data_IF_839713198949
#
_entry.id   IF_839713198949
#
_cell.length_a   1.000
_cell.length_b   1.000
_cell.length_c   1.000
_cell.angle_alpha   90.00
_cell.angle_beta   90.00
_cell.angle_gamma   90.00
#
_symmetry.space_group_name_H-M   'P 1'
#
loop_
_entity.id
_entity.type
_entity.pdbx_description
1 polymer ?
#
# COMPACT_ATOMS: atom_id res chain seq x y z
N UNK A 1 22.19 -44.07 28.39
CA UNK A 1 22.88 -42.57 27.91
C UNK A 1 22.16 -41.53 29.05
N UNK A 2 22.57 -41.47 30.17
CA UNK A 2 21.76 -39.59 30.99
C UNK A 2 22.30 -39.16 30.24
N UNK A 3 21.15 -38.26 29.55
CA UNK A 3 20.95 -36.66 30.00
C UNK A 3 21.23 -35.75 30.83
N UNK A 4 22.14 -35.14 30.29
CA UNK A 4 22.37 -34.03 31.68
C UNK A 4 21.72 -32.98 31.40
N UNK A 5 20.86 -32.72 32.60
CA UNK A 5 19.87 -31.85 33.40
C UNK A 5 20.04 -30.80 32.22
N UNK A 6 21.01 -29.89 32.18
CA UNK A 6 21.77 -28.76 31.63
C UNK A 6 21.54 -28.69 30.51
N UNK A 7 21.99 -30.08 29.59
CA UNK A 7 21.82 -30.06 28.04
C UNK A 7 19.88 -29.60 27.75
N UNK A 8 19.61 -30.58 28.07
CA UNK A 8 17.91 -30.52 27.97
C UNK A 8 17.58 -29.16 28.17
N UNK A 9 17.78 -28.31 29.12
CA UNK A 9 17.46 -27.19 29.34
C UNK A 9 18.21 -26.18 27.99
N UNK A 10 18.77 -26.42 27.78
CA UNK A 10 19.58 -25.53 26.32
C UNK A 10 18.79 -25.71 25.01
N UNK A 11 18.79 -27.07 24.96
CA UNK A 11 17.87 -27.44 23.89
C UNK A 11 16.76 -26.99 23.83
N UNK A 12 15.82 -27.35 25.00
CA UNK A 12 14.37 -26.43 25.05
C UNK A 12 14.93 -25.03 25.10
N UNK A 13 15.18 -24.19 25.51
CA UNK A 13 15.49 -23.06 25.35
C UNK A 13 16.20 -22.47 23.86
N UNK A 14 16.56 -23.16 22.63
CA UNK A 14 17.17 -23.23 21.70
C UNK A 14 15.76 -23.30 20.79
N UNK A 15 15.14 -23.87 20.99
CA UNK A 15 13.71 -24.61 20.63
C UNK A 15 12.96 -23.52 20.83
N UNK A 16 12.66 -22.65 22.29
CA UNK A 16 12.23 -21.61 22.29
C UNK A 16 12.66 -20.70 21.74
N UNK A 17 13.92 -19.84 21.57
CA UNK A 17 14.02 -19.08 20.62
C UNK A 17 14.21 -19.01 19.41
N UNK A 18 14.37 -19.95 18.41
CA UNK A 18 13.88 -20.02 17.23
C UNK A 18 12.51 -19.77 17.26
N UNK A 19 11.23 -20.80 17.68
CA UNK A 19 9.89 -20.46 17.44
C UNK A 19 9.34 -19.12 17.89
N UNK A 20 10.12 -18.31 18.57
CA UNK A 20 10.24 -16.86 18.80
C UNK A 20 10.22 -16.06 17.75
N UNK A 21 11.48 -16.74 17.30
CA UNK A 21 11.99 -15.62 15.82
C UNK A 21 10.77 -16.04 14.45
N UNK A 22 10.59 -17.22 14.39
CA UNK A 22 9.46 -17.31 13.47
C UNK A 22 8.27 -16.45 13.92
N UNK A 23 7.92 -16.54 14.68
CA UNK A 23 6.19 -15.44 15.40
C UNK A 23 6.58 -14.21 14.97
N UNK A 24 7.88 -13.83 15.30
CA UNK A 24 8.69 -12.33 14.75
C UNK A 24 8.37 -11.85 13.73
N UNK A 25 9.38 -13.01 12.72
CA UNK A 25 9.09 -12.73 11.17
C UNK A 25 7.77 -13.29 11.15
N UNK A 26 6.87 -13.83 10.71
CA UNK A 26 5.72 -14.15 10.52
C UNK A 26 5.26 -12.83 10.74
N UNK A 27 5.05 -12.23 12.03
CA UNK A 27 4.28 -11.11 12.22
C UNK A 27 4.64 -9.92 11.58
N UNK A 28 5.89 -9.66 11.01
CA UNK A 28 6.27 -8.80 10.35
C UNK A 28 5.78 -8.86 8.75
N UNK A 29 6.00 -10.08 8.46
CA UNK A 29 5.76 -10.39 6.79
C UNK A 29 3.63 -10.37 7.02
N UNK A 30 3.61 -10.88 7.60
CA UNK A 30 1.65 -10.50 8.17
C UNK A 30 1.33 -9.28 8.03
N UNK A 31 2.12 -7.90 8.45
CA UNK A 31 1.43 -6.66 9.55
C UNK A 31 1.90 -5.82 8.23
N UNK A 32 3.31 -5.87 7.26
CA UNK A 32 3.20 -5.31 6.03
C UNK A 32 2.23 -5.66 4.79
N UNK A 33 1.90 -6.78 4.52
CA UNK A 33 1.22 -7.11 4.05
C UNK A 33 -0.34 -6.82 4.07
N UNK A 34 -1.38 -6.91 5.33
CA UNK A 34 -2.34 -6.36 5.93
C UNK A 34 -2.42 -5.20 5.62
N UNK A 35 -1.21 -4.02 6.18
CA UNK A 35 -1.43 -2.43 5.87
C UNK A 35 -1.59 -2.23 4.65
N UNK A 36 -0.69 -2.84 3.68
CA UNK A 36 -0.99 -2.49 2.46
C UNK A 36 -2.05 -2.72 1.74
N UNK A 37 -2.81 -3.90 2.12
CA UNK A 37 -4.68 -4.65 2.14
C UNK A 37 -4.90 -3.58 1.93
N UNK A 38 -5.25 -3.35 3.74
CA UNK A 38 -6.10 -1.94 3.88
C UNK A 38 -5.98 -0.41 3.37
N UNK A 39 -4.84 -0.29 2.65
CA UNK A 39 -4.64 1.03 1.96
C UNK A 39 -5.55 1.02 0.85
N UNK A 40 -5.13 -0.60 0.22
CA UNK A 40 -5.79 -0.21 -1.06
C UNK A 40 -7.57 -0.53 -1.11
N UNK A 41 -7.52 -0.92 -0.43
CA UNK A 41 -9.07 -1.08 0.15
C UNK A 41 -10.02 0.16 0.44
N UNK A 42 -9.17 0.92 1.28
CA UNK A 42 -9.29 1.95 1.86
C UNK A 42 -9.57 3.08 0.37
N UNK A 43 -8.27 3.28 0.12
CA UNK A 43 -8.18 3.94 -1.02
C UNK A 43 -8.99 3.78 -2.88
N UNK A 44 -9.15 2.07 -3.10
CA UNK A 44 -10.44 1.70 -3.77
C UNK A 44 -11.94 2.33 -3.55
N UNK A 45 -12.53 1.84 -2.06
CA UNK A 45 -13.59 2.30 -1.32
C UNK A 45 -13.74 3.88 -1.87
N UNK A 46 -12.46 4.95 -1.58
CA UNK A 46 -12.67 6.15 -0.93
C UNK A 46 -12.84 6.59 -2.87
N UNK A 47 -12.40 6.21 -3.42
CA UNK A 47 -12.48 6.91 -5.06
C UNK A 47 -13.83 6.08 -6.03
N UNK A 48 -14.20 5.25 -5.28
CA UNK A 48 -15.60 4.22 -5.68
C UNK A 48 -16.77 5.25 -5.64
N UNK A 49 -16.91 5.51 -4.30
CA UNK A 49 -17.26 6.44 -3.00
C UNK A 49 -17.78 7.90 -4.10
N UNK A 50 -16.47 8.07 -4.12
CA UNK A 50 -16.42 10.06 -4.06
C UNK A 50 -16.32 10.36 -5.90
N UNK A 51 -16.09 8.63 -6.63
CA UNK A 51 -16.90 8.77 -8.73
C UNK A 51 -18.09 9.24 -8.41
N UNK A 52 -18.71 8.29 -7.89
CA UNK A 52 -20.71 8.12 -7.76
C UNK A 52 -20.96 9.04 -7.04
N UNK A 53 -20.77 10.12 -6.29
CA UNK A 53 -20.58 11.18 -5.63
C UNK A 53 -20.35 12.25 -6.40
N UNK A 54 -20.05 12.44 -7.05
CA UNK A 54 -19.38 12.92 -8.29
C UNK A 54 -20.26 13.11 -9.55
N UNK A 55 -20.29 11.63 -9.92
CA UNK A 55 -21.98 11.90 -10.67
C UNK A 55 -23.12 12.32 -10.29
N UNK A 56 -23.09 12.18 -9.28
CA UNK A 56 -24.78 13.11 -8.24
C UNK A 56 -24.40 14.76 -8.50
N UNK A 57 -22.84 15.09 -7.84
CA UNK A 57 -22.87 16.92 -7.92
C UNK A 57 -23.43 16.87 -10.27
N UNK A 58 -23.17 16.07 -10.87
CA UNK A 58 -23.14 16.51 -12.10
C UNK A 58 -24.20 16.13 -12.20
N UNK A 59 -24.96 15.55 -11.77
CA UNK A 59 -26.23 15.40 -12.44
C UNK A 59 -27.51 16.38 -11.76
N UNK A 60 -27.16 16.87 -10.34
CA UNK A 60 -27.83 17.72 -9.93
C UNK A 60 -27.37 19.23 -10.61
N UNK A 61 -26.58 19.62 -10.78
CA UNK A 61 -25.81 20.50 -11.25
C UNK A 61 -26.12 20.87 -13.06
N UNK A 62 -25.83 20.02 -13.69
CA UNK A 62 -26.21 19.65 -14.95
C UNK A 62 -27.40 18.87 -15.57
N UNK A 63 -27.78 17.68 -15.00
CA UNK A 63 -28.95 17.53 -15.39
C UNK A 63 -28.38 15.93 -16.46
N UNK A 64 -28.82 15.74 -17.25
CA UNK A 64 -28.03 15.03 -18.05
C UNK A 64 -27.67 15.35 -19.22
N UNK A 65 -26.37 15.07 -19.36
CA UNK A 65 -25.04 15.20 -19.85
C UNK A 65 -25.44 14.83 -21.81
N UNK A 66 -25.16 15.59 -22.45
CA UNK A 66 -25.18 15.38 -24.21
C UNK A 66 -24.05 15.41 -24.54
N UNK A 67 -23.88 15.25 -25.98
CA UNK A 67 -22.52 15.88 -26.56
C UNK A 67 -22.65 16.80 -27.89
N UNK A 68 -22.08 17.65 -27.42
CA UNK A 68 -22.29 19.07 -28.55
C UNK A 68 -20.86 18.81 -29.86
N UNK A 69 -20.83 19.99 -30.03
CA UNK A 69 -19.48 20.40 -31.03
C UNK A 69 -18.46 20.12 -30.27
N UNK A 70 -17.35 19.05 -30.01
CA UNK A 70 -16.23 19.25 -29.02
C UNK A 70 -16.65 19.74 -27.61
N UNK A 71 -17.66 19.82 -27.06
CA UNK A 71 -17.89 19.33 -25.56
C UNK A 71 -19.36 18.91 -25.20
N UNK A 72 -19.32 18.91 -23.48
CA UNK A 72 -20.50 18.41 -23.23
C UNK A 72 -22.40 19.40 -22.77
N UNK A 73 -23.02 19.19 -22.97
CA UNK A 73 -24.00 20.04 -22.70
C UNK A 73 -24.60 19.70 -21.77
N UNK A 74 -25.30 20.65 -21.11
CA UNK A 74 -26.16 20.51 -20.00
C UNK A 74 -27.54 20.46 -20.20
N UNK A 75 -28.88 19.70 -19.20
CA UNK A 75 -29.84 19.70 -19.33
C UNK A 75 -30.71 20.92 -20.80
N UNK A 76 -30.54 22.23 -20.45
CA UNK A 76 -30.75 22.90 -20.59
C UNK A 76 -29.80 23.57 -22.49
N UNK A 77 -29.26 22.84 -22.66
CA UNK A 77 -28.59 22.71 -24.25
C UNK A 77 -26.95 23.79 -24.12
N UNK A 78 -26.84 24.14 -22.71
CA UNK A 78 -25.55 24.91 -22.60
C UNK A 78 -24.52 24.10 -22.53
N UNK A 79 -22.88 24.62 -22.81
CA UNK A 79 -22.23 24.49 -22.84
C UNK A 79 -22.00 24.38 -21.01
N UNK A 80 -20.69 22.92 -20.75
CA UNK A 80 -20.03 22.94 -19.62
C UNK A 80 -18.58 22.70 -19.49
N UNK A 81 -17.98 23.38 -20.88
CA UNK A 81 -16.58 23.78 -20.80
C UNK A 81 -16.37 25.16 -19.79
N UNK A 82 -15.33 25.06 -19.58
CA UNK A 82 -15.02 25.87 -18.15
C UNK A 82 -15.63 25.91 -16.93
N UNK A 83 -16.98 25.16 -16.88
CA UNK A 83 -18.17 25.23 -15.78
C UNK A 83 -17.04 24.44 -14.52
N UNK A 84 -16.50 25.63 -13.71
CA UNK A 84 -15.39 24.72 -12.45
C UNK A 84 -16.42 24.21 -11.20
N UNK A 85 -17.62 24.78 -11.29
CA UNK A 85 -18.06 24.74 -9.68
C UNK A 85 -18.19 23.53 -9.39
N UNK A 86 -18.89 22.44 -9.88
CA UNK A 86 -18.80 20.76 -9.56
C UNK A 86 -17.37 20.59 -9.10
N UNK A 87 -16.39 20.48 -9.83
CA UNK A 87 -15.33 19.84 -10.01
C UNK A 87 -14.28 20.64 -8.32
N UNK A 88 -14.45 21.90 -8.00
CA UNK A 88 -14.02 22.89 -7.08
C UNK A 88 -15.26 22.66 -6.17
N UNK A 89 -16.05 21.78 -6.38
CA UNK A 89 -17.05 21.27 -5.00
C UNK A 89 -16.32 19.97 -4.46
N UNK A 90 -15.85 19.33 -5.15
CA UNK A 90 -15.85 18.20 -5.42
C UNK A 90 -14.03 18.04 -4.12
N UNK A 91 -13.17 19.05 -4.60
CA UNK A 91 -11.86 19.54 -4.04
C UNK A 91 -12.17 20.02 -2.58
N UNK A 92 -13.13 20.81 -2.09
CA UNK A 92 -13.45 21.55 -1.06
C UNK A 92 -14.67 20.53 -0.35
N UNK A 93 -15.76 19.77 -0.49
CA UNK A 93 -15.99 18.71 0.39
C UNK A 93 -15.37 17.17 0.26
N UNK A 94 -14.85 16.96 -0.10
CA UNK A 94 -14.43 15.49 -0.74
C UNK A 94 -12.81 15.68 -1.03
N UNK A 95 -11.73 16.56 -0.72
CA UNK A 95 -9.78 16.86 -0.84
C UNK A 95 -9.88 16.30 -2.05
N UNK A 96 -10.44 15.95 -3.17
CA UNK A 96 -10.21 14.90 -4.20
C UNK A 96 -10.00 15.77 -5.21
N UNK A 97 -9.44 15.66 -6.19
CA UNK A 97 -8.52 15.87 -7.72
C UNK A 97 -10.11 15.24 -8.52
N UNK A 98 -10.58 16.43 -9.30
CA UNK A 98 -12.02 16.17 -10.11
C UNK A 98 -11.71 16.58 -11.54
N UNK A 99 -12.38 15.87 -12.43
CA UNK A 99 -12.05 16.27 -14.43
C UNK A 99 -13.11 16.29 -15.19
N UNK A 100 -13.64 16.66 -15.83
CA UNK A 100 -14.72 16.47 -16.31
C UNK A 100 -14.15 16.48 -17.96
N UNK A 101 -14.14 15.33 -18.72
CA UNK A 101 -13.70 15.49 -20.36
C UNK A 101 -14.86 15.03 -21.09
N UNK A 102 -15.11 15.37 -22.67
CA UNK A 102 -15.43 14.85 -23.37
C UNK A 102 -14.68 13.73 -24.91
N UNK A 103 -15.42 13.33 -25.30
CA UNK A 103 -14.85 12.47 -26.34
C UNK A 103 -14.60 13.35 -27.03
N UNK A 104 -13.60 13.80 -28.24
CA UNK A 104 -13.24 14.54 -29.29
C UNK A 104 -12.55 13.42 -30.32
N UNK A 105 -12.92 12.79 -31.56
CA UNK A 105 -12.98 11.70 -31.84
C UNK A 105 -12.61 10.64 -31.73
N UNK A 106 -11.14 10.19 -31.21
CA UNK A 106 -10.74 8.64 -30.62
C UNK A 106 -10.07 8.94 -29.19
N UNK A 107 -10.68 10.20 -28.38
CA UNK A 107 -10.26 10.74 -27.21
C UNK A 107 -10.58 11.50 -26.47
N UNK A 108 -10.11 11.70 -25.34
CA UNK A 108 -10.69 12.23 -24.11
C UNK A 108 -10.53 13.41 -23.85
N UNK A 109 -10.60 15.24 -24.38
CA UNK A 109 -10.62 16.42 -23.95
C UNK A 109 -10.47 16.36 -22.66
N UNK A 110 -9.85 17.22 -22.42
CA UNK A 110 -10.08 18.27 -20.28
C UNK A 110 -11.27 18.92 -20.66
N UNK A 111 -12.17 19.22 -20.69
CA UNK A 111 -13.00 20.75 -20.39
C UNK A 111 -13.26 21.35 -19.16
N UNK A 112 -13.33 21.00 -18.41
CA UNK A 112 -13.59 21.09 -16.21
C UNK A 112 -12.48 20.50 -15.60
N UNK A 113 -11.66 21.04 -14.78
CA UNK A 113 -10.68 19.99 -14.03
C UNK A 113 -10.36 21.44 -12.69
N UNK A 114 -10.37 20.59 -11.79
CA UNK A 114 -9.67 21.37 -10.34
C UNK A 114 -8.37 20.87 -10.57
N UNK A 115 -7.23 20.27 -11.02
CA UNK A 115 -6.11 20.09 -11.63
C UNK A 115 -5.22 21.38 -12.17
N UNK A 116 -4.13 21.88 -11.42
CA UNK A 116 -3.64 22.68 -11.84
C UNK A 116 -2.64 22.70 -12.49
N UNK A 117 -1.66 22.89 -13.42
CA UNK A 117 -0.60 23.20 -13.98
C UNK A 117 1.03 23.45 -12.79
N UNK A 118 1.36 23.85 -13.50
CA UNK A 118 3.15 24.21 -12.49
C UNK A 118 2.82 26.14 -12.84
N UNK A 119 2.78 26.00 -13.66
CA UNK A 119 2.00 27.31 -14.15
C UNK A 119 0.49 28.11 -13.12
N UNK A 120 0.49 26.83 -12.28
CA UNK A 120 -1.17 27.89 -11.54
C UNK A 120 -2.70 28.03 -12.27
N UNK A 121 -2.08 27.02 -13.49
CA UNK A 121 -3.13 27.39 -14.29
C UNK A 121 -3.92 26.42 -14.13
N UNK A 122 -5.56 25.76 -14.63
CA UNK A 122 -6.33 24.83 -14.91
C UNK A 122 -5.61 23.61 -16.27
N UNK A 123 -5.38 22.56 -16.03
CA UNK A 123 -4.81 21.70 -17.17
C UNK A 123 -5.99 21.84 -18.16
N UNK A 124 -7.11 22.49 -18.42
CA UNK A 124 -8.02 22.35 -19.55
C UNK A 124 -7.18 22.06 -20.96
N UNK A 125 -8.16 21.74 -22.31
CA UNK A 125 -7.30 21.45 -23.30
C UNK A 125 -6.34 20.35 -23.38
N UNK A 126 -6.18 19.72 -22.48
CA UNK A 126 -5.14 18.47 -22.57
C UNK A 126 -5.91 17.48 -22.41
N UNK A 127 -5.34 16.65 -23.34
CA UNK A 127 -5.73 14.99 -23.74
C UNK A 127 -5.78 13.43 -22.52
N UNK A 128 -6.27 13.03 -22.31
CA UNK A 128 -6.08 11.99 -21.78
C UNK A 128 -5.14 10.88 -22.35
N UNK A 129 -5.23 10.81 -23.39
CA UNK A 129 -4.05 9.78 -24.26
C UNK A 129 -4.85 8.47 -24.69
N UNK A 130 -4.54 8.09 -25.48
CA UNK A 130 -5.23 6.51 -26.32
C UNK A 130 -3.99 5.50 -25.58
N UNK A 131 -3.02 6.01 -25.38
CA UNK A 131 -1.93 4.96 -24.73
C UNK A 131 -1.95 5.15 -22.81
N UNK A 132 -2.89 5.99 -22.19
CA UNK A 132 -3.11 6.10 -20.99
C UNK A 132 -3.96 4.26 -20.51
N UNK A 133 -3.34 3.85 -19.54
CA UNK A 133 -4.02 2.45 -18.96
C UNK A 133 -5.50 2.61 -18.49
N UNK A 134 -6.41 3.32 -18.82
CA UNK A 134 -7.76 3.67 -18.39
C UNK A 134 -8.26 3.46 -19.46
N UNK A 135 -7.69 3.72 -21.06
CA UNK A 135 -8.79 4.37 -21.90
C UNK A 135 -8.96 3.19 -22.69
N UNK A 136 -8.51 2.30 -22.59
CA UNK A 136 -8.99 0.79 -23.13
C UNK A 136 -10.68 0.53 -22.36
N UNK A 137 -10.54 0.68 -20.77
CA UNK A 137 -11.92 0.16 -20.72
C UNK A 137 -13.12 1.30 -20.21
N UNK A 138 -12.34 2.71 -20.45
CA UNK A 138 -13.19 3.24 -20.14
C UNK A 138 -13.89 3.72 -22.10
N UNK A 139 -13.08 3.45 -22.96
CA UNK A 139 -13.82 3.41 -24.03
C UNK A 139 -14.70 2.23 -24.46
N UNK A 140 -14.49 1.66 -23.82
CA UNK A 140 -15.75 -0.16 -23.74
C UNK A 140 -16.82 0.64 -22.92
N UNK A 141 -17.26 1.60 -21.85
CA UNK A 141 -17.85 2.11 -20.99
C UNK A 141 -18.01 1.45 -19.68
N UNK A 142 -16.73 1.13 -19.27
CA UNK A 142 -16.72 0.16 -18.07
C UNK A 142 -15.85 1.14 -16.86
N UNK A 143 -16.03 0.69 -15.83
CA UNK A 143 -14.95 1.78 -14.64
C UNK A 143 -13.82 0.90 -14.64
N UNK A 144 -13.20 2.40 -14.82
CA UNK A 144 -11.50 2.09 -14.38
C UNK A 144 -11.52 2.72 -12.95
N UNK A 145 -10.29 1.82 -12.40
CA UNK A 145 -9.76 2.32 -10.98
C UNK A 145 -8.37 1.49 -11.11
N UNK A 146 -7.67 2.39 -10.73
CA UNK A 146 -6.00 2.29 -10.23
C UNK A 146 -5.27 3.85 -10.52
N UNK A 147 -3.83 3.00 -10.70
CA UNK A 147 -2.63 3.74 -10.25
C UNK A 147 -2.43 5.18 -11.43
N UNK A 148 -2.40 6.31 -11.26
CA UNK A 148 -2.28 7.34 -12.30
C UNK A 148 -1.37 8.72 -11.99
N UNK A 149 -0.71 8.68 -13.00
CA UNK A 149 0.91 10.00 -12.66
C UNK A 149 -0.24 11.17 -13.38
N UNK A 150 -0.05 12.11 -12.44
CA UNK A 150 -0.72 13.44 -13.36
C UNK A 150 0.05 14.37 -12.75
N UNK A 151 0.51 15.28 -14.02
CA UNK A 151 1.97 16.44 -13.55
C UNK A 151 3.05 15.72 -12.52
N UNK A 152 3.50 14.99 -12.55
CA UNK A 152 4.06 14.06 -11.98
C UNK A 152 3.82 14.05 -10.60
N UNK A 153 2.87 14.32 -10.20
CA UNK A 153 1.95 13.60 -8.72
C UNK A 153 1.27 12.00 -8.61
N UNK A 154 1.63 11.43 -8.14
CA UNK A 154 0.85 9.89 -7.63
C UNK A 154 -0.40 10.23 -7.61
N UNK A 155 -1.15 9.68 -8.19
CA UNK A 155 -2.97 9.74 -7.92
C UNK A 155 -3.15 8.29 -7.58
N UNK A 156 -4.49 7.80 -7.05
CA UNK A 156 -5.20 6.68 -6.94
C UNK A 156 -6.57 7.09 -7.47
N UNK A 157 -7.13 6.18 -8.67
CA UNK A 157 -7.90 7.09 -9.56
C UNK A 157 -9.02 6.38 -9.89
N UNK A 158 -10.58 6.97 -10.41
CA UNK A 158 -11.49 6.21 -10.71
C UNK A 158 -11.52 7.42 -11.86
N UNK A 159 -11.82 6.52 -13.14
CA UNK A 159 -12.43 7.09 -14.48
C UNK A 159 -13.98 6.38 -14.68
N UNK A 160 -14.60 7.28 -14.66
CA UNK A 160 -16.05 6.93 -15.26
C UNK A 160 -16.62 7.38 -16.40
N UNK A 161 -16.81 6.71 -17.43
CA UNK A 161 -17.50 6.71 -18.55
C UNK A 161 -18.89 7.62 -18.26
N UNK A 162 -19.19 8.82 -19.13
CA UNK A 162 -19.99 8.99 -19.18
C UNK A 162 -20.84 9.18 -20.38
N UNK A 163 -21.94 8.48 -20.07
CA UNK A 163 -22.94 8.16 -21.64
C UNK A 163 -24.46 8.78 -21.76
N UNK A 164 -24.25 8.96 -23.11
CA UNK A 164 -25.44 9.10 -23.99
C UNK A 164 -27.17 8.30 -23.38
N UNK A 165 -28.08 8.88 -23.93
CA UNK A 165 -29.08 8.07 -24.06
C UNK A 165 -29.45 6.26 -24.59
N UNK A 166 -28.14 6.54 -25.67
CA UNK A 166 -27.90 5.15 -26.41
C UNK A 166 -26.92 4.35 -26.19
N UNK A 167 -26.33 5.06 -24.92
CA UNK A 167 -25.47 4.26 -23.65
C UNK A 167 -24.03 4.40 -24.72
N UNK A 168 -24.01 5.28 -25.76
CA UNK A 168 -22.74 5.85 -26.06
C UNK A 168 -21.64 5.99 -25.53
N UNK A 169 -20.42 5.47 -25.28
CA UNK A 169 -19.52 6.83 -24.17
C UNK A 169 -19.51 8.32 -25.11
N UNK A 170 -20.03 8.85 -24.78
CA UNK A 170 -19.69 10.39 -24.84
C UNK A 170 -18.71 11.51 -24.00
N UNK A 171 -18.22 11.26 -22.69
CA UNK A 171 -17.35 11.99 -22.08
C UNK A 171 -16.70 10.62 -20.92
N UNK A 172 -15.95 11.63 -20.11
CA UNK A 172 -15.65 10.60 -18.44
C UNK A 172 -15.26 11.53 -17.98
N UNK A 173 -15.57 11.25 -16.84
CA UNK A 173 -15.42 12.06 -15.23
C UNK A 173 -14.31 10.77 -14.30
N UNK A 174 -13.17 11.99 -14.01
CA UNK A 174 -12.04 11.27 -13.63
C UNK A 174 -11.94 11.97 -11.92
N UNK A 175 -11.88 10.98 -10.96
CA UNK A 175 -11.96 11.74 -9.49
C UNK A 175 -10.47 11.13 -8.92
N UNK A 176 -9.72 11.41 -8.41
CA UNK A 176 -8.63 10.95 -8.09
C UNK A 176 -7.61 11.58 -6.58
N UNK A 177 -7.31 10.70 -5.20
CA UNK A 177 -6.89 11.04 -4.22
C UNK A 177 -5.62 10.69 -4.35
N UNK A 178 -5.18 11.68 -4.20
CA UNK A 178 -2.99 11.76 -3.91
C UNK A 178 -2.40 11.09 -3.33
N UNK A 179 -1.67 10.24 -3.79
CA UNK A 179 -1.07 9.33 -2.94
C UNK A 179 -0.58 9.14 -2.00
N UNK A 180 0.24 10.45 -1.91
CA UNK A 180 1.83 10.48 -1.24
C UNK A 180 2.03 10.21 0.26
N UNK A 181 0.80 11.05 0.58
CA UNK A 181 1.04 10.99 2.36
C UNK A 181 0.49 9.67 2.96
N UNK A 182 -0.56 8.51 2.05
CA UNK A 182 -0.66 7.42 2.65
C UNK A 182 0.29 6.96 2.12
N UNK A 183 1.12 6.81 1.48
CA UNK A 183 2.57 6.14 0.83
C UNK A 183 3.57 6.65 2.18
N UNK A 184 3.68 7.67 2.15
CA UNK A 184 4.93 7.83 3.03
C UNK A 184 4.42 7.55 4.59
N UNK A 185 3.06 7.31 5.07
CA UNK A 185 2.27 6.82 6.25
C UNK A 185 3.30 5.35 6.44
N UNK A 186 2.62 4.74 5.25
CA UNK A 186 3.03 2.76 4.97
C UNK A 186 4.95 3.03 5.13
N UNK A 187 5.52 3.97 3.78
CA UNK A 187 7.53 3.66 4.46
C UNK A 187 7.57 3.87 5.53
N UNK A 188 6.91 4.73 6.42
CA UNK A 188 7.23 5.20 7.71
C UNK A 188 7.35 4.06 9.00
N UNK A 189 5.69 3.58 8.62
CA UNK A 189 5.62 2.11 9.54
C UNK A 189 6.47 1.21 8.96
N UNK A 190 6.57 0.60 7.79
CA UNK A 190 7.56 -0.38 7.60
C UNK A 190 9.00 0.06 7.94
N UNK A 191 9.33 0.97 7.96
CA UNK A 191 11.04 1.54 8.28
C UNK A 191 10.68 0.98 10.16
N UNK A 192 9.76 1.51 10.69
CA UNK A 192 9.64 1.31 12.25
C UNK A 192 9.76 -0.28 12.67
N UNK A 193 8.49 -1.10 11.77
CA UNK A 193 8.65 -2.63 12.05
C UNK A 193 9.87 -3.01 11.69
N UNK A 194 10.31 -2.12 10.44
CA UNK A 194 12.21 -2.97 10.39
C UNK A 194 12.69 -3.32 11.23
N UNK A 195 13.41 -2.00 12.17
CA UNK A 195 14.36 -1.47 13.18
C UNK A 195 13.59 -2.49 14.40
N UNK A 196 12.26 -2.61 14.42
CA UNK A 196 11.80 -3.89 15.48
C UNK A 196 12.55 -5.15 15.08
N UNK A 197 11.96 -5.49 13.98
CA UNK A 197 12.98 -6.54 13.44
C UNK A 197 13.99 -6.82 13.89
N UNK A 198 14.84 -5.86 13.16
CA UNK A 198 16.35 -6.04 13.82
C UNK A 198 16.72 -6.01 14.81
N UNK A 199 16.40 -5.19 15.64
CA UNK A 199 16.53 -5.63 17.17
C UNK A 199 16.01 -6.91 17.80
N UNK A 200 15.26 -7.55 17.58
CA UNK A 200 14.55 -8.89 17.35
C UNK A 200 15.60 -9.97 17.33
N UNK A 201 16.34 -9.68 15.82
CA UNK A 201 17.25 -10.64 15.67
C UNK A 201 18.50 -10.31 16.33
N UNK A 202 18.69 -8.97 16.53
CA UNK A 202 19.89 -9.08 17.44
C UNK A 202 20.16 -9.59 19.10
N UNK A 203 18.86 -8.89 19.48
CA UNK A 203 18.85 -9.77 20.55
C UNK A 203 18.79 -11.28 20.80
N UNK A 204 17.98 -11.84 19.77
CA UNK A 204 18.44 -13.66 19.69
C UNK A 204 19.63 -14.13 19.17
N UNK A 205 20.53 -13.22 18.69
CA UNK A 205 21.77 -14.06 18.18
C UNK A 205 22.67 -14.10 19.51
N UNK A 206 22.04 -12.84 20.22
CA UNK A 206 23.11 -12.87 21.85
C UNK A 206 22.45 -13.91 22.70
N UNK A 207 21.50 -14.42 22.81
CA UNK A 207 20.34 -15.23 23.49
C UNK A 207 21.47 -16.69 23.09
N UNK A 208 21.66 -16.59 22.03
CA UNK A 208 21.81 -17.91 20.88
C UNK A 208 23.30 -18.17 21.57
N UNK A 209 24.18 -17.16 21.26
CA UNK A 209 25.58 -17.37 21.14
C UNK A 209 25.74 -17.34 23.06
N UNK A 210 25.16 -16.99 23.97
CA UNK A 210 25.30 -16.94 25.49
C UNK A 210 24.57 -18.37 25.89
N UNK A 211 23.55 -18.84 24.95
CA UNK A 211 23.51 -20.39 25.54
C UNK A 211 24.27 -21.42 25.31
N UNK A 212 24.33 -21.46 23.92
CA UNK A 212 25.89 -22.21 23.26
C UNK A 212 26.94 -22.35 24.25
N UNK A 213 27.64 -20.39 24.80
CA UNK A 213 28.86 -20.86 25.38
C UNK A 213 28.21 -21.49 26.88
N UNK A 214 27.10 -21.39 27.39
CA UNK A 214 26.91 -21.89 28.64
C UNK A 214 27.30 -23.70 28.41
N UNK A 215 26.41 -24.43 27.27
CA UNK A 215 26.31 -25.71 27.25
C UNK A 215 28.04 -26.16 26.65
N UNK A 216 28.76 -25.45 26.31
CA UNK A 216 30.33 -25.59 25.67
C UNK A 216 30.66 -25.69 27.43
N UNK A 217 31.21 -24.62 28.44
CA UNK A 217 31.72 -24.38 29.26
C UNK A 217 31.03 -25.38 30.23
N UNK A 218 29.80 -26.18 30.30
CA UNK A 218 29.51 -27.10 30.99
C UNK A 218 30.04 -28.73 30.43
N UNK A 219 30.21 -28.96 29.26
CA UNK A 219 31.00 -29.76 28.84
C UNK A 219 32.50 -30.71 28.97
N UNK A 220 33.16 -29.00 29.09
CA UNK A 220 34.55 -28.94 29.39
C UNK A 220 34.71 -29.17 30.87
N UNK A 221 33.98 -28.62 31.82
CA UNK A 221 33.81 -28.76 33.52
C UNK A 221 33.32 -30.71 33.65
N UNK A 222 32.56 -31.34 32.76
CA UNK A 222 32.47 -32.64 33.26
C UNK A 222 33.43 -32.88 32.88
N UNK A 223 34.53 -33.32 31.54
CA UNK A 223 35.48 -33.21 30.92
C UNK A 223 36.95 -33.70 32.37
N UNK A 224 36.83 -32.28 32.86
CA UNK A 224 37.92 -31.93 34.04
C UNK A 224 37.61 -32.74 35.11
N UNK A 225 36.39 -32.94 35.51
CA UNK A 225 35.99 -33.58 36.42
C UNK A 225 36.29 -35.07 36.74
N UNK A 226 35.70 -35.47 35.48
CA UNK A 226 36.01 -36.94 35.36
C UNK A 226 37.79 -37.10 35.15
N UNK A 227 38.71 -36.47 34.52
CA UNK A 227 39.76 -36.93 34.66
C UNK A 227 40.37 -36.25 35.92
N UNK A 228 39.76 -35.24 37.23
CA UNK A 228 40.72 -35.39 38.12
C UNK A 228 40.33 -36.44 39.16
N UNK A 229 39.21 -36.89 38.98
CA UNK A 229 38.74 -38.34 39.78
C UNK A 229 39.06 -39.58 39.63
N UNK A 230 39.72 -39.43 37.88
CA UNK A 230 40.44 -40.82 37.54
C UNK A 230 42.02 -40.79 38.17
N UNK A 231 42.69 -39.45 38.38
CA UNK A 231 43.96 -39.12 38.61
C UNK A 231 43.67 -39.38 40.35
N UNK A 232 43.04 -39.07 41.10
CA UNK A 232 43.06 -39.50 42.76
C UNK A 232 42.70 -40.70 43.14
N UNK A 233 41.73 -41.37 41.88
CA UNK A 233 41.53 -43.01 42.55
C UNK A 233 43.20 -43.58 42.22
N UNK A 234 43.62 -43.51 41.18
CA UNK A 234 44.68 -44.03 40.68
C UNK A 234 46.12 -43.60 41.14
N UNK A 235 46.05 -42.34 41.92
CA UNK A 235 46.94 -41.76 43.05
C UNK A 235 46.71 -42.74 44.76
N UNK A 236 45.46 -43.05 44.81
CA UNK A 236 44.91 -43.81 46.20
C UNK A 236 45.77 -45.02 46.07
N UNK A 237 45.49 -45.72 44.37
CA UNK A 237 45.47 -47.23 44.94
C UNK A 237 46.97 -47.80 44.50
N UNK A 238 48.32 -46.52 44.16
CA UNK A 238 49.42 -46.31 44.32
C UNK A 238 50.08 -46.51 45.78
N UNK A 239 49.04 -46.04 46.61
CA UNK A 239 49.81 -45.67 48.13
C UNK A 239 49.13 -46.68 49.56
N UNK A 240 48.74 -47.50 48.76
CA UNK A 240 48.56 -48.87 49.86
C UNK A 240 49.34 -49.70 49.24
#
# INVERSE_FOLDING_TARGET
MKINKTKLIAYCGMIALLASMIVGLLGFSNSTKNINDIKNQLLKKHVENNINLTMKYINNSYGTLTQGDGTLLDSDGNSIEGRFGVVDSVLEDLGDKSTIFVKVKDDFKRISTNIMSDENERAIDTFLGTDHNAYQTVINGELYIGEAAILGESYYTAYQPIKDKNNNVIGLLFVGMPTKTLDDIVKSHDAEMSKINILIIVLRAISLGSLIALVGASVVGTKFNIAKTHTSEELADMSE
#
